data_IF_428851672526
#
_entry.id   IF_428851672526
#
_cell.length_a   1.000
_cell.length_b   1.000
_cell.length_c   1.000
_cell.angle_alpha   90.00
_cell.angle_beta   90.00
_cell.angle_gamma   90.00
#
_symmetry.space_group_name_H-M   'P 1'
#
loop_
_entity.id
_entity.type
_entity.pdbx_description
1 polymer ?
#
# COMPACT_ATOMS: atom_id res chain seq x y z
N UNK A 1 23.91 4.05 2.71
CA UNK A 1 23.79 2.79 3.02
C UNK A 1 22.73 2.23 1.97
N UNK A 2 23.18 0.70 1.46
CA UNK A 2 22.10 0.60 0.96
C UNK A 2 21.23 -0.67 1.53
N UNK A 3 20.12 -1.10 0.77
CA UNK A 3 19.48 -2.25 1.43
C UNK A 3 19.75 -3.51 1.74
N UNK A 4 20.45 -3.89 1.61
CA UNK A 4 21.87 -4.90 1.81
C UNK A 4 21.89 -4.49 3.67
N UNK A 5 22.65 -3.85 3.26
CA UNK A 5 23.52 -3.41 4.42
C UNK A 5 22.31 -3.04 6.02
N UNK A 6 21.63 -2.33 5.72
CA UNK A 6 20.14 -1.91 5.93
C UNK A 6 20.32 -3.56 6.67
N UNK A 7 19.48 -4.17 5.73
CA UNK A 7 18.85 -5.98 6.00
C UNK A 7 19.84 -6.37 6.95
N UNK A 8 21.42 -6.78 6.92
CA UNK A 8 22.22 -6.77 7.71
C UNK A 8 22.50 -6.47 8.99
N UNK A 9 22.60 -4.84 9.30
CA UNK A 9 22.46 -4.11 10.81
C UNK A 9 20.97 -4.65 11.14
N UNK A 10 19.94 -4.74 10.53
CA UNK A 10 18.99 -5.19 11.44
C UNK A 10 19.02 -7.18 11.84
N UNK A 11 19.27 -7.78 10.64
CA UNK A 11 20.11 -8.99 11.20
C UNK A 11 20.92 -8.91 12.36
N UNK A 12 21.89 -8.35 12.69
CA UNK A 12 22.49 -7.98 13.95
C UNK A 12 22.40 -7.65 15.13
N UNK A 13 21.06 -6.30 15.04
CA UNK A 13 20.58 -6.11 15.80
C UNK A 13 19.29 -7.16 16.97
N UNK A 14 19.37 -8.26 15.51
CA UNK A 14 18.25 -9.53 16.02
C UNK A 14 19.42 -10.44 16.81
N UNK A 15 21.00 -10.54 16.65
CA UNK A 15 21.28 -11.19 17.02
C UNK A 15 21.46 -12.70 16.19
N UNK A 16 20.90 -12.27 14.97
CA UNK A 16 20.52 -13.55 14.19
C UNK A 16 21.76 -13.51 13.20
N UNK A 17 21.88 -14.83 13.23
CA UNK A 17 22.86 -15.61 11.59
C UNK A 17 22.14 -14.90 10.28
N UNK A 18 22.45 -14.74 9.08
CA UNK A 18 22.01 -14.72 7.76
C UNK A 18 21.53 -16.03 7.68
N UNK A 19 21.91 -17.13 8.05
CA UNK A 19 20.75 -18.67 7.94
C UNK A 19 19.97 -18.30 8.48
N UNK A 20 19.65 -18.02 9.56
CA UNK A 20 18.38 -18.25 10.90
C UNK A 20 17.81 -17.18 10.21
N UNK A 21 18.05 -16.01 10.32
CA UNK A 21 17.30 -15.03 8.98
C UNK A 21 16.57 -15.86 7.97
N UNK A 22 17.21 -15.85 7.31
CA UNK A 22 16.75 -16.39 5.67
C UNK A 22 15.58 -17.63 6.09
N UNK A 23 15.77 -18.62 7.05
CA UNK A 23 15.03 -19.76 7.70
C UNK A 23 13.73 -19.35 8.13
N UNK A 24 13.97 -18.17 9.16
CA UNK A 24 12.65 -17.66 9.84
C UNK A 24 11.64 -17.00 8.87
N UNK A 25 12.38 -16.37 7.91
CA UNK A 25 11.51 -15.16 6.68
C UNK A 25 11.14 -16.78 5.42
N UNK A 26 11.66 -17.95 5.69
CA UNK A 26 11.59 -18.66 4.04
C UNK A 26 12.01 -18.97 3.16
N UNK A 27 12.97 -17.84 3.00
CA UNK A 27 14.17 -17.50 2.06
C UNK A 27 15.15 -18.89 1.59
N UNK A 28 15.48 -18.28 0.48
CA UNK A 28 16.53 -19.29 -0.04
C UNK A 28 17.77 -19.09 0.50
N UNK A 29 18.77 -20.21 0.46
CA UNK A 29 20.03 -19.97 1.62
C UNK A 29 21.01 -19.28 0.66
N UNK A 30 21.64 -17.97 1.45
CA UNK A 30 22.44 -16.61 0.79
C UNK A 30 21.86 -16.13 0.00
N UNK A 31 20.13 -15.44 -0.09
CA UNK A 31 19.84 -14.57 -0.16
C UNK A 31 20.21 -13.16 -0.22
N UNK A 32 20.37 -12.76 1.69
CA UNK A 32 20.76 -11.62 1.93
C UNK A 32 22.41 -11.53 1.67
N UNK A 33 23.11 -12.61 1.33
CA UNK A 33 24.22 -12.43 1.03
C UNK A 33 24.62 -12.02 -0.38
N UNK A 34 23.50 -12.23 -1.19
CA UNK A 34 23.07 -12.03 -2.71
C UNK A 34 22.54 -10.59 -2.95
N UNK A 35 21.86 -10.19 -2.37
CA UNK A 35 20.91 -9.21 -2.05
C UNK A 35 21.08 -8.07 -3.51
N UNK A 36 20.79 -7.56 -3.98
CA UNK A 36 21.67 -6.34 -5.55
C UNK A 36 20.51 -5.39 -5.41
N UNK A 37 19.83 -4.83 -4.36
CA UNK A 37 18.59 -3.59 -4.22
C UNK A 37 17.80 -4.05 -3.37
N UNK A 38 16.71 -3.70 -4.00
CA UNK A 38 15.31 -3.72 -3.49
C UNK A 38 14.44 -5.29 -3.35
N UNK A 39 14.55 -5.79 -2.67
CA UNK A 39 13.69 -7.17 -1.96
C UNK A 39 12.63 -6.98 -3.00
N UNK A 40 12.28 -8.02 -3.77
CA UNK A 40 10.57 -8.42 -4.63
C UNK A 40 9.63 -8.18 -3.21
N UNK A 41 8.35 -7.85 -3.88
CA UNK A 41 7.30 -7.99 -2.69
C UNK A 41 7.09 -9.26 -2.48
N UNK A 42 7.21 -10.36 -2.77
CA UNK A 42 6.81 -11.60 -1.93
C UNK A 42 7.88 -11.76 -0.84
N UNK A 43 9.49 -11.20 -1.05
CA UNK A 43 10.52 -11.28 0.04
C UNK A 43 9.99 -10.31 1.31
N UNK A 44 9.53 -9.46 0.97
CA UNK A 44 9.18 -8.44 1.99
C UNK A 44 8.36 -8.60 2.57
N UNK A 45 6.94 -9.24 2.16
CA UNK A 45 5.83 -9.84 2.65
C UNK A 45 6.19 -11.20 4.03
N UNK A 46 7.24 -12.01 3.10
CA UNK A 46 7.67 -13.05 4.14
C UNK A 46 8.64 -12.24 5.33
N UNK A 47 9.41 -10.91 4.89
CA UNK A 47 9.99 -10.10 6.04
C UNK A 47 9.30 -9.54 7.11
N UNK A 48 7.83 -8.87 6.55
CA UNK A 48 6.91 -8.24 7.50
C UNK A 48 6.16 -9.26 8.38
N UNK A 49 6.00 -10.42 8.05
CA UNK A 49 5.41 -11.95 8.69
C UNK A 49 6.00 -12.17 9.68
N UNK A 50 7.62 -12.52 9.55
CA UNK A 50 8.44 -13.01 10.13
C UNK A 50 8.96 -12.14 11.61
N UNK A 51 8.72 -10.41 11.03
CA UNK A 51 9.69 -9.86 11.85
C UNK A 51 8.75 -8.17 11.66
N UNK A 52 7.75 -8.33 12.04
CA UNK A 52 6.36 -7.10 12.44
C UNK A 52 6.65 -5.67 12.84
N UNK A 53 8.15 -5.40 13.68
CA UNK A 53 8.64 -4.74 14.19
C UNK A 53 9.84 -3.68 13.36
N UNK A 54 10.65 -4.83 11.82
CA UNK A 54 11.04 -3.65 11.23
C UNK A 54 10.04 -3.13 10.15
N UNK A 55 10.63 -1.88 10.56
CA UNK A 55 10.55 -0.62 9.43
C UNK A 55 10.59 -0.92 8.09
N UNK A 56 9.44 -0.99 7.11
CA UNK A 56 10.39 -1.57 5.81
C UNK A 56 10.29 -0.76 5.44
N UNK A 57 9.46 1.11 5.40
CA UNK A 57 10.37 1.86 4.84
C UNK A 57 11.55 2.31 5.20
N UNK A 58 12.06 2.26 6.15
CA UNK A 58 13.83 2.43 6.56
C UNK A 58 14.55 1.51 6.00
N UNK A 59 13.81 0.14 5.81
CA UNK A 59 15.04 -0.82 5.20
C UNK A 59 15.00 -0.40 4.02
N UNK A 60 13.87 0.34 3.22
CA UNK A 60 14.04 0.44 1.37
C UNK A 60 14.68 1.83 1.07
N UNK A 61 14.34 3.07 2.12
CA UNK A 61 14.90 4.17 1.73
C UNK A 61 16.05 4.51 2.57
N UNK A 62 16.12 4.14 4.12
CA UNK A 62 17.07 4.67 4.79
C UNK A 62 16.96 5.58 5.36
N UNK A 63 15.53 5.78 5.45
CA UNK A 63 14.62 7.24 6.42
C UNK A 63 13.64 6.44 7.54
N UNK A 64 13.61 7.41 8.82
CA UNK A 64 13.46 6.89 10.05
C UNK A 64 13.77 6.04 10.49
N UNK A 65 13.50 5.39 11.29
CA UNK A 65 13.34 4.34 12.34
C UNK A 65 14.34 3.36 12.18
N UNK A 66 14.70 2.01 12.26
CA UNK A 66 14.88 0.69 11.76
C UNK A 66 13.92 -0.14 12.59
N UNK A 67 13.48 0.24 13.80
CA UNK A 67 12.27 -0.85 14.58
C UNK A 67 11.13 0.07 14.84
N UNK A 68 10.14 0.19 14.33
CA UNK A 68 8.79 0.30 14.31
C UNK A 68 8.62 0.12 16.22
N UNK A 69 9.38 1.40 17.00
CA UNK A 69 8.93 1.40 18.38
C UNK A 69 7.52 1.36 18.40
N UNK A 70 6.73 0.66 19.56
CA UNK A 70 5.57 0.66 19.98
C UNK A 70 5.40 2.38 20.75
N UNK A 71 5.18 2.96 19.86
CA UNK A 71 4.88 4.45 19.42
C UNK A 71 3.56 4.55 20.58
N UNK A 72 3.68 4.55 21.65
CA UNK A 72 2.79 6.08 22.46
C UNK A 72 2.84 7.02 21.59
N UNK A 73 1.25 7.00 21.07
CA UNK A 73 1.19 8.54 19.79
C UNK A 73 1.43 10.11 20.82
N UNK A 74 2.91 10.02 20.46
CA UNK A 74 2.88 11.86 21.09
C UNK A 74 2.52 12.55 19.82
N UNK A 75 1.64 13.28 20.40
CA UNK A 75 1.11 14.28 19.91
C UNK A 75 2.07 15.33 19.36
N UNK A 76 2.96 15.47 19.39
CA UNK A 76 3.92 16.81 19.06
C UNK A 76 4.97 16.16 17.77
N UNK A 77 4.59 15.41 17.25
CA UNK A 77 5.69 15.06 15.83
C UNK A 77 4.92 15.40 14.37
N UNK A 78 5.59 16.73 13.92
CA UNK A 78 5.27 17.40 12.40
C UNK A 78 4.09 16.84 12.13
N UNK A 79 3.43 17.68 11.07
CA UNK A 79 2.31 16.74 10.69
C UNK A 79 2.90 16.75 8.93
N UNK A 80 2.46 15.44 8.35
CA UNK A 80 2.83 15.24 7.11
C UNK A 80 2.31 16.89 6.17
N UNK A 81 3.02 17.40 5.37
CA UNK A 81 2.93 18.55 4.80
C UNK A 81 1.88 17.66 3.59
N UNK A 82 0.43 17.99 3.77
CA UNK A 82 -0.45 17.86 2.88
C UNK A 82 -0.20 18.69 1.71
N UNK A 83 0.39 18.48 0.34
CA UNK A 83 0.26 19.28 -0.53
C UNK A 83 -1.21 18.67 -1.00
N UNK A 84 -1.93 20.24 -1.30
CA UNK A 84 -3.00 20.26 -1.42
C UNK A 84 -3.07 19.48 -3.34
N UNK A 85 -4.08 18.71 -3.38
CA UNK A 85 -4.10 18.33 -4.58
C UNK A 85 -4.33 19.49 -5.47
N UNK A 86 -3.99 19.99 -6.43
CA UNK A 86 -4.41 21.26 -7.01
C UNK A 86 -5.98 20.81 -8.43
N UNK A 87 -6.61 21.44 -7.89
CA UNK A 87 -8.45 21.12 -8.24
C UNK A 87 -7.74 20.26 -9.87
N UNK A 88 -8.13 19.07 -9.95
CA UNK A 88 -8.27 18.31 -11.31
C UNK A 88 -9.36 19.63 -12.37
N UNK A 89 -8.88 20.10 -13.43
CA UNK A 89 -9.74 20.60 -14.38
C UNK A 89 -10.95 19.64 -14.50
N UNK A 90 -12.06 20.10 -14.76
CA UNK A 90 -13.64 19.24 -14.27
C UNK A 90 -13.83 19.21 -15.80
N UNK A 91 -13.33 19.90 -16.49
CA UNK A 91 -14.08 20.46 -18.08
C UNK A 91 -13.29 18.93 -18.62
N UNK A 92 -11.93 17.92 -18.48
CA UNK A 92 -11.49 17.05 -18.45
C UNK A 92 -10.91 16.11 -17.95
N UNK A 93 -12.01 15.99 -17.54
CA UNK A 93 -12.28 14.11 -16.31
C UNK A 93 -11.46 13.32 -16.65
N UNK A 94 -10.68 13.40 -17.43
CA UNK A 94 -9.81 12.30 -17.72
C UNK A 94 -8.44 11.85 -16.50
N UNK A 95 -9.25 10.91 -15.42
CA UNK A 95 -8.32 10.45 -14.63
C UNK A 95 -7.20 9.64 -14.97
N UNK A 96 -6.21 9.72 -14.75
CA UNK A 96 -4.89 8.61 -14.51
C UNK A 96 -5.89 7.54 -14.42
N UNK A 97 -5.49 6.40 -15.13
CA UNK A 97 -5.49 4.75 -15.07
C UNK A 97 -4.15 4.25 -14.54
N UNK A 98 -4.10 3.56 -13.26
CA UNK A 98 -2.78 3.00 -12.70
C UNK A 98 -2.14 2.08 -13.48
N UNK A 99 -1.60 1.74 -13.74
CA UNK A 99 -0.49 0.66 -14.45
C UNK A 99 -0.30 0.07 -13.53
N UNK A 100 -0.54 -1.58 -14.30
CA UNK A 100 -0.90 -2.97 -13.05
C UNK A 100 1.00 -2.92 -12.53
N UNK A 101 1.59 -2.77 -13.59
CA UNK A 101 3.25 -2.58 -12.56
C UNK A 101 3.53 -2.35 -11.54
N UNK A 102 2.55 -0.65 -11.28
CA UNK A 102 3.21 -0.11 -10.31
C UNK A 102 2.01 -0.20 -8.86
N UNK A 103 0.91 -0.93 -9.57
CA UNK A 103 -0.21 -1.07 -8.60
C UNK A 103 0.19 -2.02 -7.25
N UNK A 104 1.52 -3.04 -7.87
CA UNK A 104 2.10 -4.26 -7.28
C UNK A 104 3.28 -3.43 -7.19
N UNK A 105 4.08 -2.56 -6.97
CA UNK A 105 5.27 -2.63 -6.72
C UNK A 105 4.81 -1.80 -5.06
N UNK A 106 5.87 -2.44 -4.41
CA UNK A 106 6.28 -2.06 -3.04
C UNK A 106 6.87 -0.54 -3.28
N UNK A 107 6.66 0.28 -1.86
CA UNK A 107 7.19 1.37 -1.36
C UNK A 107 7.56 2.71 -2.96
N UNK A 108 6.42 2.53 -3.91
CA UNK A 108 5.93 3.46 -4.23
C UNK A 108 4.68 4.43 -4.08
N UNK A 109 4.82 6.14 -3.74
CA UNK A 109 3.78 6.65 -3.63
C UNK A 109 2.77 6.64 -4.82
N UNK A 110 1.87 5.97 -5.20
CA UNK A 110 1.37 5.67 -6.40
C UNK A 110 1.30 7.00 -7.29
N UNK A 111 0.30 8.55 -6.03
CA UNK A 111 -0.02 9.80 -6.54
C UNK A 111 1.37 10.60 -7.02
N UNK A 112 2.15 9.80 -6.51
CA UNK A 112 3.71 10.83 -6.39
C UNK A 112 4.04 10.38 -7.86
N UNK A 113 3.81 9.00 -7.96
CA UNK A 113 4.71 7.78 -9.30
C UNK A 113 3.47 9.25 -10.57
N UNK A 114 2.21 8.74 -10.36
CA UNK A 114 1.62 9.80 -11.66
C UNK A 114 1.52 10.68 -11.65
N UNK A 115 2.07 11.69 -10.89
CA UNK A 115 2.23 12.98 -11.37
C UNK A 115 3.69 12.99 -12.12
N UNK A 116 4.46 12.30 -11.45
CA UNK A 116 5.96 12.62 -12.10
C UNK A 116 5.84 11.92 -13.64
N UNK A 117 5.18 11.08 -13.93
CA UNK A 117 5.18 10.11 -15.16
C UNK A 117 3.81 10.61 -15.98
N UNK A 118 3.58 11.43 -15.58
CA UNK A 118 1.99 12.57 -15.84
C UNK A 118 1.68 12.38 -17.61
N UNK A 119 2.46 12.44 -18.25
CA UNK A 119 2.08 11.80 -19.93
C UNK A 119 2.21 10.38 -20.89
N UNK A 120 3.06 9.71 -19.13
CA UNK A 120 3.23 8.14 -19.86
C UNK A 120 1.80 7.19 -18.88
N UNK A 121 1.34 8.07 -18.26
CA UNK A 121 0.54 7.46 -17.75
C UNK A 121 -0.90 7.12 -18.66
N UNK A 122 -1.63 6.52 -19.06
CA UNK A 122 -2.87 6.14 -19.34
C UNK A 122 -4.05 7.11 -19.00
N UNK A 123 -4.79 7.58 -19.80
CA UNK A 123 -5.45 8.30 -19.08
C UNK A 123 -6.88 7.97 -19.65
N UNK A 124 -7.81 7.69 -18.63
CA UNK A 124 -9.38 7.30 -18.89
C UNK A 124 -10.30 8.06 -19.90
N UNK A 125 -11.20 7.99 -21.04
CA UNK A 125 -11.94 8.50 -21.10
C UNK A 125 -13.14 8.48 -20.82
N UNK A 126 -13.24 8.19 -19.53
CA UNK A 126 -14.88 7.53 -18.81
C UNK A 126 -14.92 9.06 -18.00
N UNK A 127 -16.12 9.44 -18.22
CA UNK A 127 -17.31 9.60 -16.63
C UNK A 127 -16.45 11.20 -16.48
N UNK A 128 -18.05 12.40 -16.89
CA UNK A 128 -18.21 13.17 -15.31
C UNK A 128 -18.83 12.76 -14.14
N UNK A 129 -18.19 12.76 -13.09
CA UNK A 129 -18.39 11.90 -12.15
C UNK A 129 -18.41 13.43 -11.51
N UNK A 130 -19.81 13.94 -10.28
CA UNK A 130 -19.74 15.01 -9.61
C UNK A 130 -18.66 14.86 -8.38
N UNK A 131 -18.06 13.71 -8.36
CA UNK A 131 -16.80 13.92 -7.37
C UNK A 131 -15.44 13.40 -8.34
N UNK A 132 -14.42 14.21 -7.48
CA UNK A 132 -13.27 14.51 -7.99
C UNK A 132 -12.45 12.90 -7.56
N UNK A 133 -11.82 12.92 -8.65
CA UNK A 133 -11.20 10.82 -8.62
C UNK A 133 -9.93 11.14 -8.63
N UNK A 134 -8.82 10.74 -7.89
CA UNK A 134 -7.78 10.78 -8.21
C UNK A 134 -6.76 10.41 -9.32
N UNK A 135 -7.47 8.45 -9.28
CA UNK A 135 -7.05 7.72 -10.11
C UNK A 135 -8.31 6.46 -9.96
N UNK A 136 -8.08 5.72 -11.92
CA UNK A 136 -8.94 4.42 -11.19
C UNK A 136 -7.89 3.30 -11.57
N UNK A 137 -8.90 2.33 -10.23
CA UNK A 137 -7.76 1.19 -10.45
C UNK A 137 -8.80 -0.08 -11.02
N UNK A 138 -8.27 -1.12 -11.58
CA UNK A 138 -8.65 -2.35 -11.53
C UNK A 138 -8.49 -3.59 -10.69
N UNK A 139 -9.71 -4.17 -11.10
CA UNK A 139 -10.22 -5.31 -9.99
C UNK A 139 -9.31 -6.58 -10.39
N UNK A 140 -8.40 -7.09 -9.41
CA UNK A 140 -7.44 -8.32 -10.03
C UNK A 140 -7.53 -9.37 -9.15
N UNK A 141 -8.21 -9.54 -8.27
CA UNK A 141 -8.14 -10.62 -7.58
C UNK A 141 -10.20 -11.21 -6.96
N UNK A 142 -9.94 -12.37 -6.67
CA UNK A 142 -11.73 -12.34 -6.17
C UNK A 142 -11.77 -12.31 -4.87
N UNK A 143 -10.98 -11.51 -4.32
CA UNK A 143 -11.13 -10.85 -3.22
C UNK A 143 -12.63 -10.21 -2.52
N UNK A 144 -12.85 -9.84 -3.96
CA UNK A 144 -14.02 -8.49 -3.60
C UNK A 144 -14.95 -9.42 -3.98
N UNK A 145 -15.22 -10.83 -4.13
CA UNK A 145 -16.13 -11.39 -4.86
C UNK A 145 -17.09 -11.80 -3.85
N UNK A 146 -18.78 -12.16 -3.85
CA UNK A 146 -19.51 -11.85 -5.23
C UNK A 146 -19.40 -9.93 -5.76
N UNK A 147 -19.40 -9.27 -5.21
CA UNK A 147 -19.97 -7.64 -4.93
C UNK A 147 -18.72 -6.95 -6.44
N UNK A 148 -17.57 -7.31 -6.24
CA UNK A 148 -16.95 -7.35 -7.34
C UNK A 148 -15.83 -8.76 -8.21
N UNK A 149 -15.88 -8.05 -9.57
CA UNK A 149 -15.64 -9.57 -10.61
C UNK A 149 -14.20 -9.10 -10.70
N UNK A 150 -13.12 -9.98 -10.88
CA UNK A 150 -12.03 -9.46 -11.67
C UNK A 150 -12.36 -8.59 -13.34
N UNK A 151 -11.11 -7.58 -13.29
CA UNK A 151 -11.87 -6.17 -14.81
C UNK A 151 -12.78 -5.44 -13.93
N UNK A 152 -13.42 -5.37 -13.34
CA UNK A 152 -14.21 -4.18 -12.84
C UNK A 152 -13.35 -3.05 -12.86
N UNK A 153 -13.72 -1.91 -12.68
CA UNK A 153 -12.78 -0.48 -12.36
C UNK A 153 -13.12 0.40 -11.26
N UNK A 154 -12.65 0.43 -10.28
CA UNK A 154 -13.27 1.10 -9.59
C UNK A 154 -12.63 2.53 -9.70
N UNK A 155 -12.82 3.65 -8.95
CA UNK A 155 -12.52 5.60 -9.10
C UNK A 155 -11.86 5.66 -7.71
N UNK A 156 -10.81 6.30 -7.36
CA UNK A 156 -10.26 5.90 -6.01
C UNK A 156 -10.18 7.60 -5.88
N UNK A 157 -10.30 8.02 -4.64
CA UNK A 157 -10.21 9.48 -4.46
C UNK A 157 -9.29 9.44 -3.44
N UNK A 158 -8.23 10.18 -2.82
CA UNK A 158 -7.48 9.98 -1.72
C UNK A 158 -8.24 10.25 -0.62
N UNK A 159 -7.74 9.44 0.85
CA UNK A 159 -8.50 9.74 2.01
C UNK A 159 -7.59 10.98 2.66
N UNK A 160 -8.42 11.74 3.19
CA UNK A 160 -7.66 13.09 3.97
C UNK A 160 -7.92 12.90 5.72
N UNK A 161 -6.83 12.10 6.12
CA UNK A 161 -6.21 12.11 7.54
C UNK A 161 -6.84 13.05 8.03
N UNK A 162 -7.81 13.49 9.09
CA UNK A 162 -8.56 14.54 10.24
C UNK A 162 -9.37 15.45 9.75
N UNK A 163 -9.59 14.82 8.53
CA UNK A 163 -11.03 15.73 7.92
C UNK A 163 -12.01 14.67 7.67
N UNK A 164 -12.07 13.75 7.50
CA UNK A 164 -12.83 12.23 7.21
C UNK A 164 -12.49 11.24 8.21
N UNK A 165 -13.27 10.48 8.99
CA UNK A 165 -13.07 9.10 9.49
C UNK A 165 -13.22 8.45 8.23
N UNK A 166 -12.77 6.80 8.94
CA UNK A 166 -12.43 5.70 8.10
C UNK A 166 -14.00 4.97 8.61
N UNK A 167 -14.82 4.95 8.13
CA UNK A 167 -16.32 4.39 8.14
C UNK A 167 -16.31 2.57 8.13
N UNK A 168 -16.12 2.09 9.51
CA UNK A 168 -16.06 0.68 9.79
C UNK A 168 -17.28 -0.33 8.53
N UNK A 169 -16.48 -1.24 7.82
CA UNK A 169 -17.26 -1.88 7.28
C UNK A 169 -17.50 -1.47 5.57
N UNK A 170 -17.07 0.19 5.22
CA UNK A 170 -17.04 0.69 4.07
C UNK A 170 -15.66 -0.10 3.43
N UNK A 171 -15.57 0.05 2.12
CA UNK A 171 -14.65 -0.76 0.91
C UNK A 171 -13.74 0.63 0.93
N UNK A 172 -12.52 0.33 0.90
CA UNK A 172 -10.96 1.14 1.14
C UNK A 172 -9.81 0.95 0.11
N UNK A 173 -9.44 1.57 -0.68
CA UNK A 173 -8.10 0.83 -1.44
C UNK A 173 -6.70 1.39 -0.69
N UNK A 174 -6.21 0.88 -0.13
CA UNK A 174 -5.05 0.63 0.73
C UNK A 174 -3.49 0.57 0.23
N UNK A 175 -2.85 1.73 -0.09
CA UNK A 175 -1.26 1.32 -0.58
C UNK A 175 -0.62 1.11 0.75
N UNK A 176 0.09 -0.11 0.25
CA UNK A 176 0.65 -0.35 1.41
C UNK A 176 2.61 -1.03 1.44
N UNK A 177 2.92 -0.66 2.39
CA UNK A 177 4.60 -1.51 2.10
C UNK A 177 4.48 -3.17 1.66
N UNK A 178 3.92 -3.38 2.24
CA UNK A 178 4.13 -5.20 2.40
C UNK A 178 3.09 -5.93 1.37
N UNK A 179 1.98 -5.13 0.96
CA UNK A 179 1.07 -5.67 0.15
C UNK A 179 0.41 -4.89 -1.46
N UNK A 180 1.58 -3.69 -1.03
CA UNK A 180 1.01 -2.58 -2.36
C UNK A 180 -0.72 -2.09 -2.28
N UNK A 181 -0.92 -1.99 -3.74
CA UNK A 181 -2.66 -1.40 -3.32
C UNK A 181 -3.55 -2.52 -3.47
N UNK A 182 -4.20 -2.88 -2.11
CA UNK A 182 -5.40 -3.70 -2.16
C UNK A 182 -6.61 -2.95 -1.82
N UNK A 183 -7.84 -3.63 -2.06
CA UNK A 183 -9.54 -2.96 -1.96
C UNK A 183 -9.67 -4.12 -1.19
N UNK A 184 -9.96 -3.75 0.49
CA UNK A 184 -10.50 -4.19 1.92
C UNK A 184 -11.25 -3.52 2.26
N UNK A 185 -12.32 -4.45 3.22
CA UNK A 185 -13.25 -3.38 4.20
C UNK A 185 -12.23 -2.78 5.11
N UNK A 186 -12.75 -1.53 5.76
CA UNK A 186 -11.80 -1.63 6.92
C UNK A 186 -12.18 -1.35 8.63
N UNK A 187 -12.05 -1.83 9.12
CA UNK A 187 -12.37 -1.62 10.86
C UNK A 187 -11.29 -1.12 11.81
N UNK A 188 -11.65 0.14 12.27
CA UNK A 188 -10.36 0.58 12.57
C UNK A 188 -9.85 -0.24 14.16
N UNK A 189 -8.91 -0.27 14.48
CA UNK A 189 -8.29 -0.79 15.54
C UNK A 189 -6.67 0.36 16.05
N UNK A 190 -6.40 0.24 17.41
CA UNK A 190 -5.70 1.50 18.24
C UNK A 190 -4.52 1.19 17.41
N UNK A 191 -3.88 0.61 16.50
CA UNK A 191 -2.86 0.44 15.90
C UNK A 191 -2.56 0.36 14.37
N UNK A 192 -4.23 0.60 13.73
CA UNK A 192 -4.31 0.33 11.94
C UNK A 192 -5.72 0.18 12.11
N UNK A 193 -6.13 -1.25 11.09
CA UNK A 193 -6.89 -1.85 10.74
C UNK A 193 -6.92 -2.99 10.79
N UNK A 194 -7.96 -3.75 10.72
CA UNK A 194 -8.40 -4.89 10.20
C UNK A 194 -8.79 -4.97 9.20
N UNK A 195 -8.44 -5.66 8.30
CA UNK A 195 -8.59 -5.69 6.40
C UNK A 195 -9.00 -6.68 5.66
N UNK A 196 -10.81 -6.58 5.88
CA UNK A 196 -11.50 -7.78 5.66
C UNK A 196 -11.85 -7.64 4.14
N UNK A 197 -12.09 -9.21 3.47
CA UNK A 197 -12.57 -9.43 1.97
C UNK A 197 -13.65 -9.20 1.88
N UNK A 198 -14.57 -9.45 1.11
CA UNK A 198 -15.63 -9.88 0.79
C UNK A 198 -15.66 -11.48 0.22
N UNK A 199 -15.01 -12.25 -0.07
CA UNK A 199 -15.06 -13.21 0.08
C UNK A 199 -13.72 -13.86 1.04
N UNK A 200 -14.40 -13.75 2.49
CA UNK A 200 -12.90 -14.19 3.93
C UNK A 200 -13.16 -15.62 3.78
N UNK A 201 -13.75 -16.66 3.00
CA UNK A 201 -13.52 -17.87 3.25
C UNK A 201 -11.79 -18.33 2.24
N UNK A 202 -11.61 -17.33 1.42
CA UNK A 202 -10.79 -17.96 0.62
C UNK A 202 -9.67 -16.68 0.94
N UNK A 203 -9.63 -15.46 1.68
CA UNK A 203 -9.23 -14.09 1.65
C UNK A 203 -9.49 -13.90 2.86
N UNK A 204 -8.66 -14.10 4.10
CA UNK A 204 -9.04 -14.33 5.59
C UNK A 204 -8.35 -12.97 6.05
N UNK A 205 -9.10 -12.27 7.09
CA UNK A 205 -9.37 -11.08 8.02
C UNK A 205 -7.35 -10.85 7.94
N UNK A 206 -7.36 -9.82 7.75
CA UNK A 206 -5.72 -9.43 8.36
C UNK A 206 -5.35 -8.26 9.15
N UNK A 207 -4.47 -8.16 9.64
CA UNK A 207 -4.08 -6.58 10.84
C UNK A 207 -3.23 -6.11 9.25
N UNK A 208 -3.79 -4.41 9.19
CA UNK A 208 -2.29 -3.80 8.49
C UNK A 208 -2.08 -2.58 9.66
N UNK A 209 -0.77 -2.70 10.41
CA UNK A 209 -0.47 -1.42 11.14
C UNK A 209 -0.69 -0.51 9.99
N UNK A 210 -1.09 0.87 10.89
CA UNK A 210 -0.57 2.12 10.44
C UNK A 210 0.73 2.54 9.71
N UNK A 211 1.67 1.73 10.29
CA UNK A 211 3.21 2.38 9.56
C UNK A 211 3.50 1.12 8.42
N UNK A 212 2.12 0.36 8.36
CA UNK A 212 2.54 0.01 6.86
C UNK A 212 1.58 0.46 5.66
N UNK A 213 1.10 1.34 6.11
CA UNK A 213 0.11 2.37 4.96
C UNK A 213 1.08 3.32 4.41
N UNK A 214 0.72 3.57 3.18
CA UNK A 214 1.44 4.24 2.73
C UNK A 214 0.20 5.33 2.44
N UNK A 215 -0.50 5.40 1.58
CA UNK A 215 -1.73 6.06 2.02
C UNK A 215 -3.18 4.92 1.69
N UNK A 216 -4.18 5.84 1.73
CA UNK A 216 -5.69 4.84 1.67
C UNK A 216 -6.61 5.50 0.60
N UNK A 217 -7.37 5.06 0.21
CA UNK A 217 -8.25 5.60 -0.71
C UNK A 217 -9.53 5.82 -0.52
N UNK A 218 -10.95 6.18 -0.84
CA UNK A 218 -11.94 6.05 -1.28
C UNK A 218 -12.55 5.36 -1.78
N UNK A 219 -13.05 4.05 -2.15
CA UNK A 219 -13.72 3.79 -3.21
C UNK A 219 -14.90 4.52 -3.73
N UNK A 220 -14.91 5.58 -5.00
CA UNK A 220 -15.87 6.90 -5.00
C UNK A 220 -16.99 6.50 -5.92
N UNK A 221 -16.60 5.52 -6.52
CA UNK A 221 -17.46 4.69 -7.89
C UNK A 221 -16.80 3.55 -8.51
N UNK A 222 -17.31 2.27 -8.77
CA UNK A 222 -17.24 1.38 -9.60
C UNK A 222 -18.20 1.60 -10.88
N UNK A 223 -17.75 1.05 -11.90
CA UNK A 223 -17.71 0.36 -13.52
C UNK A 223 -17.11 -1.29 -13.75
N UNK A 224 -18.15 -1.62 -14.16
CA UNK A 224 -18.31 -3.06 -14.70
C UNK A 224 -18.14 -2.66 -16.35
N UNK A 225 -17.41 -3.20 -17.28
CA UNK A 225 -17.46 -3.25 -19.18
C UNK A 225 -18.80 -4.35 -18.99
N UNK A 226 -19.84 -4.14 -19.47
CA UNK A 226 -20.61 -5.60 -20.22
C UNK A 226 -20.25 -5.59 -21.34
N UNK A 227 -19.42 -6.61 -21.96
CA UNK A 227 -18.54 -7.27 -23.19
C UNK A 227 -20.01 -8.34 -23.60
#
# INVERSE_FOLDING_TARGET
>A
MGVQQRLISFIEYKNLSKNAFESKCGLSKRYVSNLKGVPGRLVIKKICVAFPELNISWLISGEGEMIIADKKYNKDSEEPVFVEAEAVDMENARAPILPTIIANRPNIDILDYIRKNANEVERSRLIVLDTPIDLWHMVRDESLMPAFRIGDKVALLAYQKGEEKIIPGKLYAIDTYCNGLILRKLYPQEDGYIARSFNDVVYPDFHIADSDIIRIYRVVFMGRSII
#
